data_IF_589614087338
#
_entry.id   IF_589614087338
#
_cell.length_a   1.000
_cell.length_b   1.000
_cell.length_c   1.000
_cell.angle_alpha   90.00
_cell.angle_beta   90.00
_cell.angle_gamma   90.00
#
_symmetry.space_group_name_H-M   'P 1'
#
loop_
_entity.id
_entity.type
_entity.pdbx_description
1 polymer ?
#
# COMPACT_ATOMS: atom_id res chain seq x y z
N UNK A 1 -18.13 -17.55 4.22
CA UNK A 1 -18.97 -16.74 4.82
C UNK A 1 -17.89 -15.86 4.66
N UNK A 2 -17.73 -14.86 3.99
CA UNK A 2 -17.07 -13.52 3.88
C UNK A 2 -17.70 -12.70 4.18
N UNK A 3 -17.60 -11.89 5.77
CA UNK A 3 -18.41 -10.94 5.95
C UNK A 3 -17.55 -9.71 5.38
N UNK A 4 -18.87 -8.95 4.71
CA UNK A 4 -18.00 -7.93 4.05
C UNK A 4 -17.23 -6.96 4.96
N UNK A 5 -16.08 -6.30 4.81
CA UNK A 5 -15.38 -5.27 5.32
C UNK A 5 -16.45 -4.24 5.58
N UNK A 6 -17.30 -4.33 7.08
CA UNK A 6 -18.33 -3.16 6.99
C UNK A 6 -17.34 -1.93 7.87
N UNK A 7 -16.86 -0.90 6.95
CA UNK A 7 -16.16 -0.10 6.98
C UNK A 7 -16.60 1.13 8.38
N UNK A 8 -15.41 1.19 9.26
CA UNK A 8 -15.43 1.77 10.32
C UNK A 8 -16.29 3.28 10.00
N UNK A 9 -16.65 3.71 10.95
CA UNK A 9 -17.67 5.60 10.82
C UNK A 9 -16.07 6.16 11.35
N UNK A 10 -15.53 5.55 11.64
CA UNK A 10 -13.62 6.48 11.93
C UNK A 10 -12.99 6.29 10.48
N UNK A 11 -13.02 4.95 10.12
CA UNK A 11 -12.24 5.17 8.55
C UNK A 11 -12.67 5.94 7.47
N UNK A 12 -14.00 6.21 7.51
CA UNK A 12 -15.09 7.31 6.71
C UNK A 12 -13.79 8.50 7.09
N UNK A 13 -14.22 9.03 8.11
CA UNK A 13 -13.99 10.32 8.63
C UNK A 13 -12.82 10.55 8.23
N UNK A 14 -11.20 9.85 7.86
CA UNK A 14 -10.26 9.91 7.76
C UNK A 14 -10.33 10.09 6.26
N UNK A 15 -10.85 8.89 5.59
CA UNK A 15 -11.21 9.02 3.93
C UNK A 15 -11.43 10.56 3.67
N UNK A 16 -12.55 11.04 4.49
CA UNK A 16 -13.51 12.51 4.25
C UNK A 16 -12.01 14.04 4.12
N UNK A 17 -11.44 13.52 5.08
CA UNK A 17 -10.18 14.33 5.59
C UNK A 17 -8.97 14.28 4.71
N UNK A 18 -8.85 13.29 4.27
CA UNK A 18 -7.53 12.98 3.58
C UNK A 18 -8.50 13.77 2.13
N UNK A 19 -9.35 13.39 1.30
CA UNK A 19 -9.77 14.10 0.16
C UNK A 19 -10.02 15.62 0.00
N UNK A 20 -9.72 15.98 1.40
CA UNK A 20 -9.86 17.48 1.72
C UNK A 20 -8.71 17.88 1.70
N UNK A 21 -7.44 17.21 2.46
CA UNK A 21 -6.24 17.57 1.82
C UNK A 21 -5.56 17.69 1.31
N UNK A 22 -6.25 16.44 -0.12
CA UNK A 22 -5.89 16.48 -1.66
C UNK A 22 -6.63 17.86 -2.35
N UNK A 23 -7.14 18.77 -1.71
CA UNK A 23 -8.08 19.78 -2.71
C UNK A 23 -6.80 21.03 -2.39
N UNK A 24 -6.17 20.81 -1.27
CA UNK A 24 -4.95 21.98 -0.46
C UNK A 24 -3.93 21.62 -0.84
N UNK A 25 -3.26 20.40 -1.02
CA UNK A 25 -2.12 20.29 -1.05
C UNK A 25 -1.32 19.74 -2.66
N UNK A 26 -0.68 20.37 -3.59
CA UNK A 26 -0.55 19.91 -4.87
C UNK A 26 0.19 18.29 -5.11
N UNK A 27 1.07 17.96 -4.07
CA UNK A 27 2.00 17.01 -4.15
C UNK A 27 0.54 15.52 -3.23
N UNK A 28 -0.13 16.19 -2.59
CA UNK A 28 -0.70 14.92 -2.05
C UNK A 28 -2.16 14.80 -3.19
N UNK A 29 -2.53 15.52 -4.26
CA UNK A 29 -3.65 15.88 -5.25
C UNK A 29 -2.57 14.66 -6.53
N UNK A 30 -1.55 14.99 -6.48
CA UNK A 30 -0.74 13.96 -7.75
C UNK A 30 -0.74 12.53 -7.34
N UNK A 31 -0.41 12.41 -5.93
CA UNK A 31 -0.49 11.20 -5.88
C UNK A 31 -1.61 10.74 -5.37
N UNK A 32 -2.72 11.04 -5.25
CA UNK A 32 -3.92 10.55 -5.16
C UNK A 32 -4.43 10.51 -6.26
N UNK A 33 -4.34 11.27 -7.48
CA UNK A 33 -4.32 11.08 -8.50
C UNK A 33 -3.91 9.81 -9.56
N UNK A 34 -2.39 9.76 -9.25
CA UNK A 34 -1.74 8.09 -9.56
C UNK A 34 -2.03 6.90 -8.60
N UNK A 35 -2.78 7.10 -7.66
CA UNK A 35 -3.26 5.91 -6.67
C UNK A 35 -4.42 5.84 -7.29
N UNK A 36 -5.36 6.55 -7.64
CA UNK A 36 -6.70 6.47 -8.18
C UNK A 36 -6.53 5.52 -9.34
N UNK A 37 -5.85 5.87 -10.19
CA UNK A 37 -5.54 5.51 -11.68
C UNK A 37 -4.77 3.89 -11.78
N UNK A 38 -3.40 3.79 -10.89
CA UNK A 38 -3.28 2.48 -10.14
C UNK A 38 -4.33 1.82 -9.61
N UNK A 39 -5.06 1.85 -8.92
CA UNK A 39 -6.13 1.30 -8.27
C UNK A 39 -6.98 0.84 -9.16
N UNK A 40 -7.80 1.74 -10.31
CA UNK A 40 -8.82 0.99 -10.75
C UNK A 40 -8.38 -0.02 -11.90
N UNK A 41 -6.57 0.28 -12.30
CA UNK A 41 -6.04 -0.61 -12.93
C UNK A 41 -6.11 -2.06 -12.93
N UNK A 42 -5.94 -2.10 -11.38
CA UNK A 42 -5.81 -3.51 -10.65
C UNK A 42 -7.57 -4.03 -10.59
N UNK A 43 -8.51 -3.54 -10.30
CA UNK A 43 -9.80 -3.58 -10.13
C UNK A 43 -10.01 -4.22 -11.66
N UNK A 44 -9.65 -3.54 -12.43
CA UNK A 44 -10.11 -4.02 -14.14
C UNK A 44 -9.50 -5.31 -14.45
N UNK A 45 -8.04 -5.31 -13.79
CA UNK A 45 -7.49 -6.55 -14.08
C UNK A 45 -7.84 -7.91 -13.59
N UNK A 46 -8.12 -7.35 -12.00
CA UNK A 46 -8.39 -8.58 -11.16
C UNK A 46 -10.35 -9.29 -11.47
N UNK A 47 -11.09 -7.67 -12.37
CA UNK A 47 -12.43 -8.17 -12.90
C UNK A 47 -12.55 -9.44 -13.55
N UNK A 48 -11.54 -9.42 -14.87
CA UNK A 48 -11.77 -9.79 -16.06
C UNK A 48 -11.15 -11.92 -15.33
N UNK A 49 -10.46 -11.91 -14.12
CA UNK A 49 -10.12 -13.02 -13.60
C UNK A 49 -11.78 -13.75 -13.18
N UNK A 50 -12.40 -12.72 -12.61
CA UNK A 50 -14.16 -13.24 -11.45
C UNK A 50 -14.48 -14.03 -12.71
N UNK A 51 -14.56 -14.19 -14.37
CA UNK A 51 -15.56 -15.05 -14.76
C UNK A 51 -14.70 -16.44 -15.01
N UNK A 52 -13.35 -16.59 -14.59
CA UNK A 52 -12.58 -17.83 -14.14
C UNK A 52 -12.59 -18.29 -12.93
N UNK A 53 -12.87 -17.26 -11.70
CA UNK A 53 -12.61 -18.11 -10.41
C UNK A 53 -11.21 -18.47 -10.25
N UNK A 54 -10.33 -17.27 -11.23
CA UNK A 54 -8.89 -18.00 -11.06
C UNK A 54 -8.25 -16.51 -11.15
N UNK A 55 -6.95 -16.43 -10.98
CA UNK A 55 -6.27 -15.18 -11.38
C UNK A 55 -5.49 -14.73 -11.91
N UNK A 56 -5.29 -14.43 -13.26
CA UNK A 56 -4.22 -14.90 -14.15
C UNK A 56 -2.99 -14.48 -13.36
N UNK A 57 -1.87 -15.06 -14.16
CA UNK A 57 -0.37 -14.15 -13.78
C UNK A 57 -0.16 -12.81 -14.11
N UNK A 58 -0.94 -12.18 -15.07
CA UNK A 58 -0.68 -10.85 -15.77
C UNK A 58 -1.59 -9.96 -14.49
N UNK A 59 -2.50 -10.46 -13.98
CA UNK A 59 -3.42 -9.61 -13.16
C UNK A 59 -2.93 -9.42 -11.86
N UNK A 60 -1.14 -10.64 -11.31
CA UNK A 60 -1.05 -10.99 -10.29
C UNK A 60 0.37 -9.88 -10.18
N UNK A 61 0.99 -10.10 -11.29
CA UNK A 61 2.34 -9.27 -12.38
C UNK A 61 1.64 -7.65 -11.81
N UNK A 62 0.39 -7.01 -12.91
CA UNK A 62 0.23 -5.42 -12.22
C UNK A 62 -0.19 -5.28 -11.29
N UNK A 63 -0.68 -6.30 -10.26
CA UNK A 63 -0.97 -5.92 -8.75
C UNK A 63 0.45 -5.63 -7.96
N UNK A 64 1.78 -6.50 -8.12
CA UNK A 64 2.54 -6.31 -7.79
C UNK A 64 3.42 -5.14 -7.93
N UNK A 65 3.43 -4.67 -9.50
CA UNK A 65 3.90 -3.18 -9.88
C UNK A 65 3.22 -2.51 -9.43
N UNK A 66 1.83 -2.46 -9.05
CA UNK A 66 1.23 -1.10 -8.51
C UNK A 66 1.79 -0.95 -7.18
N UNK A 67 1.92 -2.49 -6.15
CA UNK A 67 2.52 -1.84 -5.39
C UNK A 67 3.61 -1.35 -4.64
N UNK A 68 4.75 -1.66 -6.04
CA UNK A 68 5.77 -1.23 -5.86
C UNK A 68 5.91 -0.17 -6.12
N UNK A 69 5.28 0.57 -7.30
CA UNK A 69 5.47 2.33 -8.10
C UNK A 69 4.80 2.83 -6.71
N UNK A 70 3.41 2.13 -5.94
CA UNK A 70 2.87 3.28 -4.97
C UNK A 70 4.22 3.26 -3.34
N UNK A 71 4.54 2.58 -3.33
CA UNK A 71 5.78 2.63 -2.32
C UNK A 71 7.22 3.84 -2.55
N UNK A 72 7.14 3.60 -3.82
CA UNK A 72 8.46 4.54 -5.15
C UNK A 72 7.78 6.14 -4.77
N UNK A 73 6.63 6.29 -4.93
CA UNK A 73 5.48 7.44 -4.41
C UNK A 73 6.23 8.17 -3.40
N UNK A 74 5.82 6.87 -2.03
CA UNK A 74 6.11 7.34 -0.76
C UNK A 74 7.25 7.74 -0.33
N UNK A 75 8.20 6.95 -0.82
CA UNK A 75 9.93 7.42 -0.59
C UNK A 75 10.08 8.37 -1.16
N UNK A 76 9.66 9.10 -2.35
CA UNK A 76 9.86 10.39 -2.69
C UNK A 76 9.44 11.21 -2.16
N UNK A 77 8.53 11.23 -1.30
CA UNK A 77 7.60 12.25 -0.44
C UNK A 77 8.27 12.36 0.98
N UNK A 78 8.73 11.38 1.14
CA UNK A 78 9.60 11.29 2.46
C UNK A 78 10.75 11.75 2.36
N UNK A 79 11.62 11.57 1.12
CA UNK A 79 13.23 12.09 0.91
C UNK A 79 13.10 13.66 0.92
N UNK A 80 11.66 13.89 0.37
CA UNK A 80 11.35 15.41 -0.15
C UNK A 80 10.93 16.28 1.27
N UNK A 81 10.72 15.91 2.30
CA UNK A 81 10.59 15.86 3.52
C UNK A 81 11.77 15.73 4.61
N UNK A 82 12.63 14.76 4.40
CA UNK A 82 13.93 14.29 4.92
C UNK A 82 14.42 14.84 6.14
N UNK A 83 14.52 16.76 6.05
CA UNK A 83 14.96 17.83 6.85
C UNK A 83 14.19 18.05 8.08
N UNK A 84 13.01 17.55 8.10
CA UNK A 84 11.88 17.93 8.49
C UNK A 84 11.36 16.82 9.56
N UNK A 85 11.12 15.35 8.97
CA UNK A 85 11.47 13.97 9.60
C UNK A 85 12.45 13.62 10.23
N UNK A 86 14.20 14.04 10.33
CA UNK A 86 14.50 13.97 11.03
C UNK A 86 14.78 15.49 12.30
N UNK A 87 14.01 16.36 12.39
CA UNK A 87 14.22 17.09 13.53
C UNK A 87 12.96 16.30 14.40
N UNK A 88 11.95 15.81 13.65
CA UNK A 88 10.36 15.79 14.49
C UNK A 88 10.72 14.07 14.30
N UNK A 89 10.81 13.50 16.04
CA UNK A 89 10.66 12.18 16.55
C UNK A 89 9.49 11.01 16.13
N UNK A 90 8.64 12.32 16.62
CA UNK A 90 7.44 11.15 15.78
C UNK A 90 6.82 11.05 14.63
N UNK A 91 7.09 11.55 14.00
CA UNK A 91 7.65 11.78 12.49
C UNK A 91 8.36 10.76 11.72
N UNK A 92 9.68 10.44 12.26
CA UNK A 92 10.48 9.74 11.91
C UNK A 92 10.41 8.58 12.38
N UNK A 93 10.30 8.26 13.81
CA UNK A 93 9.42 7.01 13.81
C UNK A 93 7.67 6.19 12.78
N UNK A 94 7.44 7.05 12.56
CA UNK A 94 6.38 6.65 11.90
C UNK A 94 7.15 6.29 10.39
N UNK A 95 8.00 7.19 9.68
CA UNK A 95 8.48 6.69 8.50
C UNK A 95 9.66 5.29 8.92
N UNK A 96 9.46 5.05 9.71
CA UNK A 96 10.52 3.77 10.20
C UNK A 96 9.95 2.60 10.16
N UNK A 97 8.46 2.87 11.38
CA UNK A 97 7.42 2.01 11.18
C UNK A 97 6.88 1.49 9.63
N UNK A 98 6.73 2.74 8.56
CA UNK A 98 6.61 2.28 7.12
C UNK A 98 7.46 1.33 6.53
N UNK A 99 8.81 1.57 6.87
CA UNK A 99 9.68 1.02 6.07
C UNK A 99 9.52 -0.65 6.37
N UNK A 100 9.82 -0.76 7.97
CA UNK A 100 9.31 -2.15 9.03
C UNK A 100 8.20 -3.10 8.18
N UNK A 101 7.32 -2.34 7.83
CA UNK A 101 6.59 -2.42 6.84
C UNK A 101 6.03 -3.18 5.60
N UNK A 102 7.46 -1.91 5.05
CA UNK A 102 7.18 -2.70 3.23
C UNK A 102 8.70 -3.60 3.19
N UNK A 103 9.26 -3.98 4.18
CA UNK A 103 10.54 -4.93 3.95
C UNK A 103 9.28 -6.31 3.88
N UNK A 104 8.03 -6.63 5.63
CA UNK A 104 7.08 -7.96 5.40
C UNK A 104 6.50 -7.77 4.33
N UNK A 105 5.92 -6.69 3.45
CA UNK A 105 5.31 -6.44 2.52
C UNK A 105 6.26 -7.16 0.85
N UNK A 106 7.79 -7.19 1.33
CA UNK A 106 8.55 -7.40 0.02
C UNK A 106 8.89 -9.26 0.47
N UNK A 107 8.61 -9.75 1.94
CA UNK A 107 8.88 -10.97 2.44
C UNK A 107 8.04 -11.49 1.69
N UNK A 108 6.75 -11.65 1.72
CA UNK A 108 5.93 -12.24 1.04
C UNK A 108 5.51 -11.95 -0.11
N UNK A 109 6.03 -10.81 -0.67
CA UNK A 109 6.34 -10.66 -2.83
C UNK A 109 7.19 -11.90 -2.87
N UNK A 110 8.07 -12.36 -2.03
CA UNK A 110 9.28 -13.44 -2.53
C UNK A 110 9.02 -14.54 -1.90
N UNK A 111 7.79 -14.46 -1.02
CA UNK A 111 7.27 -15.90 -0.61
C UNK A 111 6.54 -16.57 -1.73
N UNK A 112 5.36 -15.54 -2.64
CA UNK A 112 4.84 -15.73 -3.64
C UNK A 112 5.50 -15.96 -5.01
N UNK A 113 6.87 -15.33 -5.05
CA UNK A 113 6.92 -15.56 -5.99
C UNK A 113 8.17 -17.24 -6.23
N UNK A 114 8.15 -17.68 -4.85
CA UNK A 114 8.83 -18.81 -4.86
C UNK A 114 7.36 -19.92 -5.49
N UNK A 115 6.33 -19.69 -4.81
CA UNK A 115 5.44 -20.38 -5.04
C UNK A 115 4.86 -20.47 -6.72
N UNK A 116 4.57 -19.13 -7.13
CA UNK A 116 4.48 -19.15 -8.65
C UNK A 116 5.71 -19.80 -9.37
N UNK A 117 6.83 -19.89 -8.91
CA UNK A 117 8.05 -20.52 -9.50
C UNK A 117 7.15 -22.03 -9.83
N UNK A 118 6.63 -22.76 -8.58
CA UNK A 118 6.35 -24.23 -8.24
C UNK A 118 5.40 -24.53 -8.97
N UNK A 119 4.46 -23.44 -9.22
CA UNK A 119 3.19 -23.52 -10.07
C UNK A 119 3.47 -23.66 -11.40
N UNK A 120 4.46 -23.30 -11.72
CA UNK A 120 4.80 -22.71 -13.16
C UNK A 120 5.12 -24.52 -13.95
N UNK A 121 4.22 -24.58 -14.76
CA UNK A 121 5.03 -25.45 -16.04
C UNK A 121 5.46 -24.49 -17.03
N UNK A 122 6.60 -25.17 -17.57
CA UNK A 122 7.45 -24.52 -18.73
C UNK A 122 6.61 -24.78 -19.82
N UNK A 123 6.96 -23.60 -20.68
CA UNK A 123 6.10 -23.97 -22.14
C UNK A 123 7.54 -24.76 -22.91
N UNK A 124 7.24 -25.71 -23.73
CA UNK A 124 8.11 -26.58 -24.17
C UNK A 124 8.79 -26.18 -25.73
N UNK A 125 9.96 -25.85 -25.81
CA UNK A 125 10.36 -25.83 -27.07
C UNK A 125 11.28 -26.80 -27.67
N UNK A 126 10.85 -27.57 -28.79
CA UNK A 126 11.81 -28.99 -29.14
C UNK A 126 10.80 -29.77 -30.23
N UNK A 127 10.96 -30.55 -30.46
CA UNK A 127 10.32 -31.73 -31.25
C UNK A 127 9.51 -32.71 -30.63
N UNK A 128 8.47 -33.19 -31.72
CA UNK A 128 6.87 -33.65 -30.85
C UNK A 128 7.54 -34.95 -29.92
N UNK A 129 8.42 -35.54 -30.22
CA UNK A 129 8.48 -36.95 -29.16
C UNK A 129 8.96 -36.80 -27.87
N UNK A 130 9.99 -36.01 -28.35
CA UNK A 130 11.23 -35.34 -27.01
C UNK A 130 9.96 -34.57 -26.02
N UNK A 131 9.19 -33.61 -26.46
CA UNK A 131 8.32 -32.51 -26.22
C UNK A 131 7.11 -33.44 -25.19
N UNK A 132 6.55 -34.74 -25.97
CA UNK A 132 5.82 -35.19 -24.65
C UNK A 132 6.13 -36.00 -23.72
N UNK A 133 7.83 -36.11 -23.98
CA UNK A 133 8.03 -37.24 -23.05
C UNK A 133 8.62 -36.09 -21.42
N UNK A 134 8.78 -34.73 -21.90
CA UNK A 134 9.28 -34.04 -21.11
C UNK A 134 8.12 -33.07 -20.41
N UNK A 135 7.11 -32.72 -20.89
CA UNK A 135 6.08 -32.51 -20.61
C UNK A 135 5.56 -33.65 -19.45
N UNK A 136 5.28 -34.39 -20.09
CA UNK A 136 5.00 -35.50 -18.90
C UNK A 136 5.95 -35.54 -17.22
N UNK A 137 7.08 -35.55 -17.68
CA UNK A 137 8.16 -35.44 -16.48
C UNK A 137 7.85 -34.21 -15.94
N UNK A 138 7.64 -33.04 -16.55
CA UNK A 138 7.34 -32.05 -15.17
C UNK A 138 5.28 -32.37 -14.48
N UNK A 139 5.22 -32.23 -15.58
CA UNK A 139 3.80 -32.73 -14.68
C UNK A 139 3.71 -33.66 -13.66
N UNK A 140 4.81 -34.50 -13.62
CA UNK A 140 5.17 -35.47 -12.86
C UNK A 140 5.76 -34.84 -11.47
N UNK A 141 6.75 -34.27 -11.89
CA UNK A 141 7.22 -33.15 -10.79
C UNK A 141 6.05 -32.12 -10.25
N UNK A 142 5.27 -31.77 -10.69
CA UNK A 142 4.45 -30.81 -10.37
C UNK A 142 3.28 -31.47 -9.81
N UNK A 143 2.95 -32.49 -9.91
CA UNK A 143 2.12 -33.11 -9.22
C UNK A 143 2.52 -33.58 -7.79
N UNK A 144 4.36 -34.30 -7.41
CA UNK A 144 4.99 -34.91 -6.56
C UNK A 144 5.56 -33.46 -5.65
N UNK A 145 5.88 -32.40 -6.00
CA UNK A 145 5.78 -31.36 -5.42
C UNK A 145 4.38 -30.79 -4.71
N UNK A 146 3.62 -31.21 -4.79
CA UNK A 146 2.41 -30.69 -3.69
C UNK A 146 1.51 -29.31 -4.39
N UNK A 147 0.63 -29.15 -3.25
CA UNK A 147 0.37 -27.67 -3.46
C UNK A 147 1.65 -26.44 -3.22
N UNK A 148 1.29 -25.73 -3.93
CA UNK A 148 2.64 -24.60 -3.97
C UNK A 148 2.60 -23.66 -3.32
N UNK A 149 1.24 -23.46 -2.77
CA UNK A 149 0.74 -22.30 -1.97
C UNK A 149 0.96 -22.89 -0.24
N UNK A 150 1.60 -23.35 0.26
CA UNK A 150 1.40 -24.10 1.49
C UNK A 150 1.24 -23.14 2.98
N UNK A 151 0.70 -23.67 4.37
CA UNK A 151 0.23 -22.99 5.21
C UNK A 151 1.57 -22.05 5.65
N UNK A 152 2.45 -22.35 5.84
CA UNK A 152 3.77 -20.84 5.52
C UNK A 152 3.19 -20.24 4.47
N UNK A 153 3.14 -19.94 3.61
CA UNK A 153 2.63 -18.95 2.54
C UNK A 153 1.58 -18.41 3.26
N UNK A 154 0.85 -18.91 3.47
CA UNK A 154 -0.63 -18.10 4.17
C UNK A 154 -0.31 -17.55 5.82
N UNK A 155 0.70 -18.14 6.26
CA UNK A 155 1.19 -17.35 7.58
C UNK A 155 1.54 -16.14 7.18
N UNK A 156 2.63 -15.90 6.60
CA UNK A 156 3.35 -15.18 6.08
C UNK A 156 2.28 -13.82 4.99
N UNK A 157 1.42 -14.26 4.44
CA UNK A 157 0.51 -13.55 3.60
C UNK A 157 -0.64 -12.89 5.17
N UNK A 158 -0.86 -13.67 6.29
CA UNK A 158 -2.14 -13.24 7.28
C UNK A 158 -0.73 -11.90 8.20
N UNK A 159 0.58 -12.12 8.22
CA UNK A 159 0.97 -11.41 9.29
C UNK A 159 1.20 -10.09 8.44
N UNK A 160 1.36 -9.86 7.39
CA UNK A 160 1.67 -8.85 6.78
C UNK A 160 -0.04 -7.86 6.44
N UNK A 161 -0.98 -8.75 6.26
CA UNK A 161 -2.71 -8.29 6.75
C UNK A 161 -1.99 -7.53 7.79
N UNK A 162 -2.30 -8.57 9.15
CA UNK A 162 -2.62 -7.91 10.16
C UNK A 162 -1.19 -6.79 10.53
N UNK A 163 -0.28 -6.36 10.31
CA UNK A 163 0.44 -5.88 10.55
C UNK A 163 0.25 -4.24 9.51
N UNK A 164 0.07 -4.41 8.39
CA UNK A 164 -0.78 -3.17 7.92
C UNK A 164 -1.99 -2.88 8.28
N UNK A 165 -3.05 -3.39 8.73
CA UNK A 165 -3.92 -3.33 9.59
C UNK A 165 -3.73 -2.22 11.18
N UNK A 166 -2.68 -2.86 11.60
CA UNK A 166 -2.54 -2.30 12.89
C UNK A 166 -1.45 -1.01 12.37
N UNK A 167 -0.76 -0.58 11.47
CA UNK A 167 -0.02 0.31 11.04
C UNK A 167 -1.47 1.58 10.35
N UNK A 168 -2.19 1.27 9.82
CA UNK A 168 -3.60 1.69 9.50
C UNK A 168 -4.02 2.76 10.84
N UNK A 169 -4.21 2.08 12.04
CA UNK A 169 -5.05 1.91 13.10
C UNK A 169 -3.55 3.22 13.81
N UNK A 170 -2.68 3.05 14.00
CA UNK A 170 -1.85 3.68 14.33
C UNK A 170 -1.55 5.21 13.33
N UNK A 171 -1.42 5.31 12.68
CA UNK A 171 -1.80 6.44 11.41
C UNK A 171 -2.82 6.97 11.58
N UNK A 172 -4.09 6.64 12.00
CA UNK A 172 -5.48 7.11 12.12
C UNK A 172 -5.63 8.03 13.30
N UNK A 173 -4.80 7.19 14.68
CA UNK A 173 -4.53 8.19 15.71
C UNK A 173 -3.42 8.98 15.66
N UNK A 174 -2.09 8.64 15.05
CA UNK A 174 -1.41 10.31 15.21
C UNK A 174 -1.58 11.33 14.39
N UNK A 175 -2.39 10.84 12.97
CA UNK A 175 -3.21 11.80 12.37
C UNK A 175 -4.29 12.92 13.14
N UNK A 176 -5.25 12.06 14.13
CA UNK A 176 -5.95 12.91 14.85
C UNK A 176 -5.27 13.73 15.84
N UNK A 177 -4.00 13.37 16.23
CA UNK A 177 -3.26 13.84 17.16
C UNK A 177 -3.15 15.25 16.83
N UNK A 178 -2.33 15.04 15.13
CA UNK A 178 -1.78 16.22 14.24
C UNK A 178 -2.86 17.23 14.24
N UNK A 179 -3.86 16.89 13.78
CA UNK A 179 -5.23 18.07 13.24
C UNK A 179 -5.64 18.88 14.26
N UNK A 180 -5.51 18.19 15.75
CA UNK A 180 -5.93 19.07 17.08
C UNK A 180 -4.59 20.31 17.19
N UNK A 181 -3.64 19.63 16.93
CA UNK A 181 -2.65 20.56 17.04
C UNK A 181 -2.01 21.80 16.17
N UNK A 182 -2.42 21.42 14.60
CA UNK A 182 -3.13 22.32 13.58
C UNK A 182 -3.83 22.98 14.14
N UNK A 183 -5.18 22.95 14.01
CA UNK A 183 -6.05 23.63 15.00
C UNK A 183 -5.66 24.75 16.22
N UNK A 184 -4.84 24.44 16.66
CA UNK A 184 -4.61 25.29 18.23
C UNK A 184 -3.50 26.22 16.80
N UNK A 185 -2.73 25.83 16.27
CA UNK A 185 -1.45 26.45 15.39
C UNK A 185 -2.20 27.70 14.48
N UNK A 186 -3.28 27.41 13.77
CA UNK A 186 -4.56 28.04 12.94
C UNK A 186 -4.91 29.18 13.88
N UNK A 187 -5.80 28.64 15.11
CA UNK A 187 -6.43 29.33 15.99
C UNK A 187 -5.14 30.69 16.64
N UNK A 188 -4.24 30.13 17.23
CA UNK A 188 -3.27 31.01 17.44
C UNK A 188 -2.32 32.17 16.29
N UNK A 189 -2.38 31.87 15.21
CA UNK A 189 -1.80 32.54 14.18
C UNK A 189 -3.06 33.59 13.70
N UNK A 190 -3.96 33.22 14.05
CA UNK A 190 -5.66 34.21 14.11
C UNK A 190 -5.61 35.11 14.71
N UNK A 191 -4.90 34.80 16.41
CA UNK A 191 -5.49 35.61 17.33
C UNK A 191 -3.77 36.82 17.13
N UNK A 192 -3.12 36.29 17.12
CA UNK A 192 -1.70 36.92 17.05
C UNK A 192 -1.78 37.85 16.14
N UNK A 193 -2.26 37.54 14.70
CA UNK A 193 -2.40 38.47 13.91
C UNK A 193 -3.56 39.46 13.94
N UNK A 194 -4.68 39.53 14.45
CA UNK A 194 -5.49 40.54 15.21
C UNK A 194 -5.07 41.34 15.94
N UNK A 195 -4.54 40.92 16.47
CA UNK A 195 -3.88 41.77 17.97
C UNK A 195 -2.66 42.64 18.06
N UNK A 196 -1.85 42.14 16.83
CA UNK A 196 -0.82 42.63 15.93
C UNK A 196 -1.26 44.02 15.07
N UNK A 197 -2.12 44.21 14.12
CA UNK A 197 -3.03 45.03 13.68
C UNK A 197 -3.88 45.84 14.88
N UNK A 198 -4.08 45.47 15.55
CA UNK A 198 -4.95 46.19 16.95
C UNK A 198 -3.87 47.29 17.46
N UNK A 199 -2.89 46.22 17.90
CA UNK A 199 -1.69 47.45 18.28
C UNK A 199 -0.96 47.95 17.74
N UNK A 200 -0.79 47.98 16.40
CA UNK A 200 0.06 49.03 15.54
C UNK A 200 -0.82 50.00 15.04
N UNK A 201 -2.23 49.65 15.04
CA UNK A 201 -3.11 50.89 14.56
C UNK A 201 -3.49 51.59 15.66
N UNK A 202 -3.10 51.61 16.89
CA UNK A 202 -3.07 52.26 18.30
C UNK A 202 -1.93 53.15 18.39
N UNK A 203 -0.85 52.51 17.90
CA UNK A 203 0.36 53.11 18.24
C UNK A 203 0.40 54.67 16.84
N UNK A 204 0.11 54.22 15.70
CA UNK A 204 -0.06 55.54 15.21
C UNK A 204 -1.13 55.93 14.84
#
# INVERSE_FOLDING_TARGET
>A
MSKRPTTSPINNLHLTSYEAACRIDIDLQSFDTTLQTRTRNVIHSLAQGVEVKALSFESLKQTTECLLELNQEVVKVILDCKKDIWKNQELFDLVEEYFDNSLKTLDFCAALEKCLKRARLEEENGNGNEKYSKALEELRNFKDAGDPFTDEFFQVFQNVYLHQMQMLEKLQLKKIKLDKKLKYIQSWRKISSIIFAATFAAVL
#
